data_IF_177222222745
#
_entry.id   IF_177222222745
#
_cell.length_a   1.000
_cell.length_b   1.000
_cell.length_c   1.000
_cell.angle_alpha   90.00
_cell.angle_beta   90.00
_cell.angle_gamma   90.00
#
_symmetry.space_group_name_H-M   'P 1'
#
loop_
_entity.id
_entity.type
_entity.pdbx_description
1 polymer ?
#
# COMPACT_ATOMS: atom_id res chain seq x y z
N UNK A 1 -3.14 8.53 -2.56
CA UNK A 1 -1.81 8.94 -2.47
C UNK A 1 -1.91 10.03 -1.29
N UNK A 2 -1.13 9.24 -0.16
CA UNK A 2 -0.98 10.26 0.78
C UNK A 2 0.42 10.73 0.96
N UNK A 3 0.61 12.16 0.62
CA UNK A 3 1.82 13.02 0.99
C UNK A 3 2.23 12.95 1.97
N UNK A 4 2.19 11.99 2.67
CA UNK A 4 2.95 11.84 4.25
C UNK A 4 3.07 10.15 5.05
N UNK A 5 2.21 10.41 6.06
CA UNK A 5 2.20 9.44 7.33
C UNK A 5 1.18 8.42 6.94
N UNK A 6 0.98 7.44 6.52
CA UNK A 6 -0.73 6.34 6.41
C UNK A 6 -0.22 5.82 7.74
N UNK A 7 -0.93 5.94 8.96
CA UNK A 7 -1.19 5.08 9.95
C UNK A 7 -2.36 4.95 10.24
N UNK A 8 -3.64 4.95 9.95
CA UNK A 8 -5.53 4.97 9.92
C UNK A 8 -5.28 3.70 9.12
N UNK A 9 -6.30 3.49 8.42
CA UNK A 9 -7.51 2.15 7.95
C UNK A 9 -7.20 3.58 6.14
N UNK A 10 -7.37 2.56 5.21
CA UNK A 10 -7.49 3.00 3.71
C UNK A 10 -7.80 2.24 2.96
N UNK A 11 -9.27 2.34 1.73
CA UNK A 11 -9.53 1.79 0.84
C UNK A 11 -9.19 1.95 -0.28
N UNK A 12 -8.84 1.14 -1.58
CA UNK A 12 -8.56 1.82 -2.74
C UNK A 12 -9.36 0.90 -3.10
N UNK A 13 -9.52 1.51 -4.91
CA UNK A 13 -10.16 0.52 -5.97
C UNK A 13 -11.44 -0.09 -5.85
N UNK A 14 -12.13 0.96 -4.74
CA UNK A 14 -13.88 0.29 -4.53
C UNK A 14 -14.54 0.41 -6.05
N UNK A 15 -15.61 -0.71 -6.10
CA UNK A 15 -15.79 -1.63 -5.55
C UNK A 15 -13.85 -3.25 -5.81
N UNK A 16 -14.09 -3.26 -7.33
CA UNK A 16 -13.43 -4.27 -7.95
C UNK A 16 -12.23 -3.93 -8.68
N UNK A 17 -11.37 -2.64 -8.56
CA UNK A 17 -10.53 -2.55 -9.56
C UNK A 17 -9.27 -2.72 -8.63
N UNK A 18 -9.14 -3.92 -8.90
CA UNK A 18 -7.64 -4.67 -8.27
C UNK A 18 -6.47 -3.77 -8.82
N UNK A 19 -6.23 -2.35 -10.19
CA UNK A 19 -5.11 -1.87 -10.58
C UNK A 19 -4.99 -0.24 -9.75
N UNK A 20 -6.04 -0.05 -8.69
CA UNK A 20 -5.85 0.90 -7.99
C UNK A 20 -4.18 0.52 -6.72
N UNK A 21 -3.48 1.84 -6.62
CA UNK A 21 -2.54 1.38 -5.79
C UNK A 21 -2.67 2.79 -4.68
N UNK A 22 -2.06 2.12 -3.57
CA UNK A 22 -1.83 2.98 -2.45
C UNK A 22 -0.14 3.54 -2.02
N UNK A 23 0.32 5.17 -2.27
CA UNK A 23 1.29 5.63 -2.19
C UNK A 23 0.97 6.41 -0.92
N UNK A 24 1.97 6.08 0.18
CA UNK A 24 2.85 6.82 1.02
C UNK A 24 4.08 7.24 1.01
N UNK A 25 4.25 8.66 1.88
CA UNK A 25 6.03 8.88 2.49
C UNK A 25 6.70 8.05 3.24
N UNK A 26 5.26 7.42 4.35
CA UNK A 26 5.57 6.73 5.32
C UNK A 26 4.68 5.35 5.46
N UNK A 27 4.32 4.10 4.95
CA UNK A 27 3.31 3.85 4.65
C UNK A 27 3.00 2.40 6.37
N UNK A 28 2.37 2.86 7.20
CA UNK A 28 2.17 2.36 8.86
C UNK A 28 0.51 2.24 9.10
N UNK A 29 -0.29 1.77 8.00
CA UNK A 29 -1.30 1.33 8.15
C UNK A 29 -2.09 0.39 9.21
N UNK A 30 -2.71 0.61 9.83
CA UNK A 30 -3.71 -0.12 10.75
C UNK A 30 -4.39 -1.33 9.68
N UNK A 31 -4.67 -0.70 8.77
CA UNK A 31 -5.53 -1.79 7.75
C UNK A 31 -5.34 -1.20 6.47
N UNK A 32 -5.09 -2.30 5.64
CA UNK A 32 -5.13 -1.42 3.91
C UNK A 32 -5.97 -2.66 2.99
N UNK A 33 -6.49 -1.69 2.32
CA UNK A 33 -7.72 -2.90 1.79
C UNK A 33 -7.50 -1.87 -0.12
N UNK A 34 -7.24 -2.84 -0.87
CA UNK A 34 -7.49 -2.70 -2.39
C UNK A 34 -8.25 -3.41 -3.05
N UNK A 35 -9.21 -2.92 -3.83
CA UNK A 35 -10.60 -3.77 -4.10
C UNK A 35 -11.24 -4.58 -3.15
N UNK A 36 -11.29 -5.93 -2.88
CA UNK A 36 -11.41 -6.90 -2.47
C UNK A 36 -10.67 -7.82 -1.64
N UNK A 37 -9.19 -7.07 -1.81
CA UNK A 37 -8.31 -7.70 -0.68
C UNK A 37 -7.70 -6.86 0.35
N UNK A 38 -7.92 -7.60 1.57
CA UNK A 38 -7.74 -6.64 2.27
C UNK A 38 -5.86 -7.18 3.25
N UNK A 39 -5.20 -6.34 3.88
CA UNK A 39 -4.19 -6.55 4.35
C UNK A 39 -3.83 -5.95 5.77
N UNK A 40 -3.29 -6.69 6.88
CA UNK A 40 -2.97 -6.24 7.90
C UNK A 40 -1.62 -6.09 8.05
N UNK A 41 -0.75 -5.26 8.87
CA UNK A 41 0.99 -5.62 8.99
C UNK A 41 0.80 -6.57 10.18
N UNK A 42 1.82 -7.21 9.70
CA UNK A 42 2.02 -8.51 11.11
C UNK A 42 2.02 -7.73 12.38
N UNK A 43 1.85 -8.50 13.58
CA UNK A 43 2.55 -7.90 14.97
C UNK A 43 4.03 -7.10 14.92
N UNK A 44 4.31 -6.26 15.18
CA UNK A 44 5.77 -5.91 15.91
C UNK A 44 6.00 -5.67 14.23
N UNK A 45 5.79 -5.23 13.52
CA UNK A 45 6.16 -4.34 12.41
C UNK A 45 5.96 -2.95 12.39
N UNK A 46 7.64 -2.67 12.35
CA UNK A 46 8.42 -1.48 11.91
C UNK A 46 8.27 -0.82 10.66
N UNK A 47 7.54 -0.01 9.90
CA UNK A 47 8.12 0.64 8.51
C UNK A 47 8.70 1.64 8.83
N UNK A 48 9.45 1.65 8.03
CA UNK A 48 11.01 2.40 7.14
C UNK A 48 10.90 3.86 6.94
N UNK A 49 10.54 5.06 7.20
CA UNK A 49 10.79 6.09 6.69
C UNK A 49 11.16 6.36 5.25
N UNK A 50 10.48 5.46 3.85
CA UNK A 50 10.63 5.48 3.18
C UNK A 50 9.20 5.54 2.17
N UNK A 51 9.20 6.49 0.49
CA UNK A 51 8.32 6.23 0.03
C UNK A 51 8.11 4.60 -0.12
N UNK A 52 6.80 4.43 -0.05
CA UNK A 52 6.31 2.97 -0.35
C UNK A 52 4.84 2.86 -1.45
N UNK A 53 5.01 2.11 -2.46
CA UNK A 53 3.69 1.83 -3.01
C UNK A 53 2.73 0.51 -2.72
N UNK A 54 1.66 0.08 -2.22
CA UNK A 54 1.12 -0.85 -1.95
C UNK A 54 -0.25 -1.24 -3.81
N UNK A 55 0.03 -2.47 -3.78
CA UNK A 55 -0.54 -2.70 -4.82
C UNK A 55 -0.92 -4.64 -5.07
N UNK A 56 -2.01 -4.69 -5.36
CA UNK A 56 -2.22 -6.15 -5.85
C UNK A 56 -1.49 -6.62 -6.90
N UNK A 57 -0.63 -7.79 -6.33
CA UNK A 57 0.34 -8.85 -7.60
C UNK A 57 -0.39 -9.97 -6.62
N UNK A 58 0.02 -10.90 -7.93
CA UNK A 58 0.08 -12.17 -7.71
C UNK A 58 -1.23 -12.76 -6.79
N UNK A 59 -1.94 -12.00 -6.68
CA UNK A 59 -3.68 -12.38 -5.85
C UNK A 59 -3.46 -11.67 -4.61
N UNK A 60 -1.93 -11.16 -3.93
CA UNK A 60 -1.99 -10.81 -2.75
C UNK A 60 -1.67 -9.76 -2.73
N UNK A 61 -1.57 -8.22 -1.62
CA UNK A 61 -1.22 -6.66 -1.27
C UNK A 61 0.17 -6.93 -1.33
N UNK A 62 1.16 -6.78 -2.04
CA UNK A 62 2.74 -6.23 -2.22
C UNK A 62 2.71 -4.93 -1.91
N UNK A 63 4.23 -4.65 -1.03
CA UNK A 63 4.59 -3.69 -0.68
C UNK A 63 5.59 -3.09 -1.11
N UNK A 64 6.14 -1.99 -2.07
CA UNK A 64 7.52 -2.04 -2.58
C UNK A 64 7.51 -0.59 -2.60
N UNK A 65 9.24 -0.22 -2.37
CA UNK A 65 9.51 1.13 -1.91
C UNK A 65 9.62 1.48 -3.50
N UNK A 66 9.52 2.94 -3.46
CA UNK A 66 9.16 4.02 -4.81
C UNK A 66 10.46 3.89 -5.25
N UNK A 67 11.45 3.55 -5.65
CA UNK A 67 12.57 3.73 -6.25
C UNK A 67 12.57 4.73 -7.72
N UNK A 68 12.97 5.47 -7.55
CA UNK A 68 12.75 6.30 -8.95
C UNK A 68 12.11 6.69 -9.49
N UNK A 69 10.75 7.14 -8.96
CA UNK A 69 9.67 8.10 -9.28
C UNK A 69 8.83 7.13 -10.39
N UNK A 70 9.22 6.01 -10.32
CA UNK A 70 8.65 5.13 -11.52
C UNK A 70 7.80 4.14 -10.60
N UNK A 71 6.63 4.03 -10.76
CA UNK A 71 5.74 2.90 -10.13
C UNK A 71 6.58 1.61 -10.68
N UNK A 72 6.15 0.49 -9.38
CA UNK A 72 6.87 -0.63 -9.86
C UNK A 72 6.45 -1.24 -11.00
N UNK A 73 7.03 -2.42 -11.83
CA UNK A 73 6.65 -3.18 -13.34
C UNK A 73 5.94 -4.09 -12.87
N UNK A 74 5.02 -3.99 -13.36
CA UNK A 74 3.98 -5.54 -13.24
C UNK A 74 4.63 -7.18 -13.61
#
# INVERSE_FOLDING_TARGET
>A
MVWGMLKGMVHAGYPDNEQALVCSLYLSPVQLRIAHLLSRPPEGFEAQPSPEVAMIRDGQIVVETWLNGRPPRR
#
